data_IF_862876556968
#
_entry.id   IF_862876556968
#
_cell.length_a   1.000
_cell.length_b   1.000
_cell.length_c   1.000
_cell.angle_alpha   90.00
_cell.angle_beta   90.00
_cell.angle_gamma   90.00
#
_symmetry.space_group_name_H-M   'P 1'
#
loop_
_entity.id
_entity.type
_entity.pdbx_description
1 polymer ?
#
# COMPACT_ATOMS: atom_id res chain seq x y z
N UNK A 1 -9.32 -42.48 4.02
CA UNK A 1 -10.17 -41.58 4.83
C UNK A 1 -9.56 -40.60 5.63
N UNK A 2 -8.97 -39.44 4.82
CA UNK A 2 -8.50 -37.93 5.94
C UNK A 2 -7.76 -36.97 4.76
N UNK A 3 -6.45 -37.64 3.97
CA UNK A 3 -5.66 -36.79 3.36
C UNK A 3 -5.90 -36.14 2.15
N UNK A 4 -7.06 -37.05 1.16
CA UNK A 4 -7.21 -36.56 -0.57
C UNK A 4 -8.14 -35.48 -0.54
N UNK A 5 -8.51 -34.52 0.56
CA UNK A 5 -9.75 -33.48 0.76
C UNK A 5 -8.83 -32.59 1.04
N UNK A 6 -7.53 -32.29 1.57
CA UNK A 6 -6.98 -30.85 1.20
C UNK A 6 -6.84 -30.25 0.28
N UNK A 7 -6.62 -31.10 -0.43
CA UNK A 7 -5.91 -30.02 -1.86
C UNK A 7 -6.84 -29.49 -2.86
N UNK A 8 -8.44 -29.78 -2.16
CA UNK A 8 -9.57 -29.63 -3.37
C UNK A 8 -9.35 -28.26 -2.60
N UNK A 9 -9.55 -27.36 -1.49
CA UNK A 9 -9.11 -26.18 -1.19
C UNK A 9 -8.11 -25.19 -1.57
N UNK A 10 -6.95 -25.91 -2.18
CA UNK A 10 -6.21 -24.81 -2.86
C UNK A 10 -6.39 -24.97 -4.24
N UNK A 11 -7.10 -25.47 -5.16
CA UNK A 11 -7.77 -24.91 -6.07
C UNK A 11 -9.22 -23.50 -6.32
N UNK A 12 -9.60 -23.67 -5.19
CA UNK A 12 -10.79 -22.79 -4.61
C UNK A 12 -10.25 -21.15 -4.99
N UNK A 13 -8.69 -21.15 -3.88
CA UNK A 13 -8.21 -19.77 -3.74
C UNK A 13 -7.76 -19.68 -5.02
N UNK A 14 -7.59 -20.26 -5.96
CA UNK A 14 -6.62 -19.84 -7.42
C UNK A 14 -7.65 -19.31 -8.10
N UNK A 15 -9.09 -19.48 -7.74
CA UNK A 15 -9.60 -18.97 -9.11
C UNK A 15 -10.78 -17.69 -8.41
N UNK A 16 -10.00 -17.28 -7.27
CA UNK A 16 -10.50 -16.07 -6.92
C UNK A 16 -9.41 -14.76 -7.15
N UNK A 17 -8.14 -15.35 -7.68
CA UNK A 17 -7.47 -14.42 -8.18
C UNK A 17 -7.47 -13.52 -9.78
N UNK A 18 -9.05 -14.08 -10.39
CA UNK A 18 -9.33 -13.73 -12.28
C UNK A 18 -10.10 -12.70 -11.77
N UNK A 19 -11.01 -12.11 -10.79
CA UNK A 19 -11.81 -11.26 -11.07
C UNK A 19 -11.71 -10.03 -9.73
N UNK A 20 -11.79 -8.72 -9.58
CA UNK A 20 -11.98 -7.88 -8.81
C UNK A 20 -10.35 -6.93 -8.24
N UNK A 21 -10.49 -6.07 -8.53
CA UNK A 21 -11.06 -4.84 -9.69
C UNK A 21 -10.24 -4.24 -10.22
N UNK A 22 -10.01 -3.92 -11.18
CA UNK A 22 -9.70 -1.74 -11.60
C UNK A 22 -10.34 -1.17 -11.22
N UNK A 23 -9.91 -0.72 -10.42
CA UNK A 23 -10.69 0.42 -9.65
C UNK A 23 -9.45 1.81 -10.41
N UNK A 24 -9.49 1.47 -11.07
CA UNK A 24 -8.27 2.86 -11.86
C UNK A 24 -9.84 3.57 -12.15
N UNK A 25 -10.63 4.31 -11.52
CA UNK A 25 -11.84 4.72 -11.78
C UNK A 25 -11.85 6.27 -11.04
N UNK A 26 -11.37 6.73 -9.78
CA UNK A 26 -11.42 7.75 -9.05
C UNK A 26 -10.09 8.11 -8.46
N UNK A 27 -9.65 9.44 -8.61
CA UNK A 27 -8.79 9.17 -7.59
C UNK A 27 -9.35 9.33 -6.21
N UNK A 28 -8.59 9.02 -5.31
CA UNK A 28 -9.41 9.33 -4.22
C UNK A 28 -9.04 10.61 -3.57
N UNK A 29 -10.32 11.37 -2.80
CA UNK A 29 -10.31 12.80 -2.62
C UNK A 29 -9.57 13.18 -1.68
N UNK A 30 -9.08 14.70 -2.00
CA UNK A 30 -7.92 15.07 -1.03
C UNK A 30 -8.51 14.95 0.46
N UNK A 31 -8.55 14.24 1.11
CA UNK A 31 -9.08 14.55 3.02
C UNK A 31 -8.48 13.97 3.36
N UNK A 32 -7.12 13.81 3.43
CA UNK A 32 -6.17 13.12 4.49
C UNK A 32 -6.64 11.48 4.84
N UNK A 33 -7.32 10.96 4.32
CA UNK A 33 -7.63 9.25 4.29
C UNK A 33 -7.01 8.67 4.16
N UNK A 34 -6.05 7.53 4.68
CA UNK A 34 -4.94 6.99 3.90
C UNK A 34 -5.97 5.52 3.18
N UNK A 35 -6.39 5.69 1.91
CA UNK A 35 -7.30 4.53 0.98
C UNK A 35 -6.39 4.32 -0.13
N UNK A 36 -6.12 3.20 -0.66
CA UNK A 36 -6.01 2.89 -2.26
C UNK A 36 -5.53 3.74 -2.77
N UNK A 37 -4.92 3.92 -3.62
CA UNK A 37 -4.37 5.36 -4.63
C UNK A 37 -3.55 6.89 -3.50
N UNK A 38 -3.66 6.65 -2.48
CA UNK A 38 -3.21 7.41 -1.64
C UNK A 38 -1.61 7.32 -1.15
N UNK A 39 -0.89 8.19 -1.52
CA UNK A 39 0.57 7.96 -1.26
C UNK A 39 0.74 8.41 0.07
N UNK A 40 0.86 7.67 1.29
CA UNK A 40 0.94 7.88 2.85
C UNK A 40 2.48 8.00 2.94
N UNK A 41 2.57 9.53 3.62
CA UNK A 41 4.03 9.28 4.69
C UNK A 41 3.45 8.90 6.08
N UNK A 42 4.45 7.82 6.42
CA UNK A 42 4.66 7.08 7.84
C UNK A 42 5.68 7.91 8.80
N UNK A 43 5.74 8.09 10.17
CA UNK A 43 6.45 8.05 10.98
C UNK A 43 6.86 7.02 12.14
N UNK A 44 7.82 6.54 11.85
CA UNK A 44 8.08 5.21 13.30
C UNK A 44 8.53 5.90 14.30
N UNK A 45 8.84 5.08 15.55
CA UNK A 45 9.36 5.65 16.70
C UNK A 45 10.73 6.23 16.80
N UNK A 46 11.75 5.73 16.10
CA UNK A 46 12.92 6.04 15.71
C UNK A 46 12.82 7.29 15.48
N UNK A 47 11.87 7.84 14.61
CA UNK A 47 11.76 9.50 14.15
C UNK A 47 12.25 9.23 12.14
N UNK A 48 12.16 7.93 11.87
CA UNK A 48 12.36 7.70 10.69
C UNK A 48 11.35 7.62 9.64
N UNK A 49 11.12 8.40 8.81
CA UNK A 49 9.88 8.73 8.01
C UNK A 49 10.15 7.87 6.90
N UNK A 50 9.05 6.79 6.19
CA UNK A 50 8.54 6.41 4.88
C UNK A 50 7.74 7.20 4.16
N UNK A 51 7.78 6.66 2.87
CA UNK A 51 6.94 7.82 2.07
C UNK A 51 6.15 6.51 1.26
N UNK A 52 4.89 5.97 0.39
CA UNK A 52 5.08 4.90 -0.42
C UNK A 52 3.55 4.95 -0.34
N UNK A 53 3.06 4.25 -2.05
CA UNK A 53 1.93 4.47 -2.84
C UNK A 53 1.04 2.91 -1.91
N UNK A 54 0.13 3.24 -1.51
CA UNK A 54 -1.05 1.99 -1.00
C UNK A 54 -1.49 1.50 -2.29
N UNK A 55 -1.00 0.34 -2.95
CA UNK A 55 -1.71 -0.15 -4.25
C UNK A 55 -2.17 -1.70 -3.85
N UNK A 56 -3.16 -2.23 -4.80
CA UNK A 56 -3.03 -3.36 -4.91
C UNK A 56 -2.56 -4.35 -6.08
N UNK A 57 -1.37 -3.17 -7.00
CA UNK A 57 -1.38 -3.13 -8.16
C UNK A 57 0.82 -3.89 -7.51
N UNK A 58 1.47 -4.84 -7.57
CA UNK A 58 3.07 -5.17 -7.47
C UNK A 58 3.51 -4.75 -9.13
N UNK A 59 4.62 -4.15 -8.37
CA UNK A 59 5.81 -3.93 -9.54
C UNK A 59 5.44 -3.35 -11.18
N UNK A 60 5.94 -3.25 -11.82
CA UNK A 60 5.62 -1.90 -13.23
C UNK A 60 4.75 -1.18 -13.97
N UNK A 61 3.64 -0.43 -12.61
CA UNK A 61 2.52 0.47 -12.78
C UNK A 61 3.22 1.58 -12.47
N UNK A 62 4.10 1.61 -11.85
CA UNK A 62 4.72 2.83 -11.39
C UNK A 62 6.15 2.75 -11.47
N UNK A 63 6.84 4.25 -11.12
CA UNK A 63 8.15 4.43 -11.28
C UNK A 63 8.78 3.44 -10.37
N UNK A 64 9.91 2.91 -10.80
CA UNK A 64 11.00 2.42 -10.01
C UNK A 64 11.59 2.53 -8.76
N UNK A 65 11.30 4.14 -8.05
CA UNK A 65 11.27 4.75 -7.42
C UNK A 65 10.81 5.25 -6.38
N UNK A 66 9.76 4.86 -6.46
CA UNK A 66 8.09 4.63 -6.23
C UNK A 66 7.89 3.42 -5.40
N UNK A 67 7.99 3.18 -3.91
CA UNK A 67 8.02 2.41 -2.98
C UNK A 67 6.25 2.21 -2.91
N UNK A 68 5.92 0.58 -3.14
CA UNK A 68 4.54 0.49 -2.97
C UNK A 68 4.10 -0.20 -1.46
N UNK A 69 3.03 -0.09 -1.29
CA UNK A 69 2.77 -1.09 -0.04
C UNK A 69 1.00 -1.59 -0.31
N UNK A 70 0.95 -3.02 -0.23
CA UNK A 70 -0.28 -3.47 -0.62
C UNK A 70 -0.75 -3.07 0.43
N UNK A 71 -2.03 -2.68 0.56
CA UNK A 71 -3.24 -2.86 1.09
C UNK A 71 -3.90 -3.47 2.42
N UNK A 72 -3.19 -5.07 1.79
CA UNK A 72 -3.62 -6.48 2.43
C UNK A 72 -2.20 -6.65 3.31
N UNK A 73 -1.14 -6.52 3.47
CA UNK A 73 0.21 -6.16 4.28
C UNK A 73 -0.28 -5.39 5.60
N UNK A 74 0.50 -5.91 6.69
CA UNK A 74 -0.25 -5.88 8.15
C UNK A 74 -0.54 -4.55 8.32
N UNK A 75 0.73 -3.76 7.61
CA UNK A 75 1.17 -1.92 7.75
C UNK A 75 -0.95 -1.43 6.93
N UNK A 76 -0.27 -1.60 5.37
CA UNK A 76 -1.54 -1.19 4.75
C UNK A 76 -2.57 -1.44 5.74
N UNK A 77 -3.03 -2.70 6.20
CA UNK A 77 -4.53 -2.89 6.83
C UNK A 77 -4.51 -2.21 8.07
N UNK A 78 -3.84 -1.32 8.81
CA UNK A 78 -2.93 -0.98 10.11
C UNK A 78 -3.57 0.45 9.56
N UNK A 79 -3.29 1.00 8.31
CA UNK A 79 -3.37 2.55 7.58
C UNK A 79 -4.99 3.17 7.30
N UNK A 80 -5.24 1.79 6.99
CA UNK A 80 -5.98 1.99 5.73
C UNK A 80 -7.75 2.48 6.36
N UNK A 81 -8.13 3.44 5.44
CA UNK A 81 -9.31 4.12 6.57
C UNK A 81 -8.56 5.61 7.53
N UNK A 82 -7.50 5.32 8.22
CA UNK A 82 -6.88 6.44 9.12
C UNK A 82 -6.76 7.65 8.65
N UNK A 83 -6.83 8.69 9.58
CA UNK A 83 -6.51 9.79 8.87
C UNK A 83 -5.36 10.83 9.63
N UNK A 84 -4.69 11.97 8.48
CA UNK A 84 -3.79 12.38 8.90
C UNK A 84 -3.54 12.42 10.01
N UNK A 85 -2.41 12.70 10.92
CA UNK A 85 -1.98 13.03 12.54
C UNK A 85 -2.06 11.34 13.33
N UNK A 86 -3.43 10.70 12.80
CA UNK A 86 -3.41 9.57 13.58
C UNK A 86 -2.14 8.03 13.61
N UNK A 87 -2.42 7.45 14.82
CA UNK A 87 -0.98 6.64 15.41
C UNK A 87 -2.26 5.34 14.82
N UNK A 88 -1.44 4.26 14.64
CA UNK A 88 -1.91 2.91 14.27
C UNK A 88 -0.60 2.27 14.37
N UNK A 89 -1.25 1.25 14.65
CA UNK A 89 0.00 -0.15 15.58
C UNK A 89 -0.31 -1.06 14.76
N UNK A 90 0.50 -1.94 14.16
CA UNK A 90 0.70 -3.76 13.40
C UNK A 90 1.41 -3.98 14.02
N UNK A 91 1.62 -5.69 13.68
CA UNK A 91 1.80 -6.64 14.38
C UNK A 91 3.37 -7.05 12.96
N UNK A 92 4.57 -6.91 13.26
CA UNK A 92 5.60 -7.71 12.38
C UNK A 92 6.00 -9.25 12.42
N UNK A 93 6.25 -9.92 11.87
CA UNK A 93 6.20 -11.38 11.52
C UNK A 93 7.67 -11.72 12.60
N UNK A 94 8.37 -10.90 13.66
CA UNK A 94 9.14 -10.81 14.66
C UNK A 94 8.02 -11.09 15.95
N UNK A 95 7.13 -11.16 15.67
CA UNK A 95 6.12 -10.91 16.97
C UNK A 95 5.96 -9.86 17.79
N UNK A 96 6.88 -8.71 17.36
CA UNK A 96 6.64 -7.34 18.30
C UNK A 96 5.73 -6.59 17.45
N UNK A 97 5.18 -5.98 17.94
CA UNK A 97 3.90 -4.64 17.51
C UNK A 97 5.09 -3.36 17.42
N UNK A 98 5.25 -2.51 16.06
CA UNK A 98 5.43 -1.43 15.99
C UNK A 98 4.34 -0.50 15.91
N UNK A 99 4.60 1.13 16.09
CA UNK A 99 3.78 1.90 15.76
C UNK A 99 4.07 2.91 14.92
N UNK A 100 3.27 3.30 14.18
CA UNK A 100 3.62 4.75 13.42
C UNK A 100 2.68 5.52 13.38
N UNK A 101 2.79 6.39 13.12
CA UNK A 101 2.13 7.99 12.89
C UNK A 101 1.78 8.19 11.36
N UNK A 102 0.58 8.50 11.11
CA UNK A 102 0.26 8.58 9.44
C UNK A 102 0.78 10.15 9.26
N UNK A 103 1.40 10.79 8.91
CA UNK A 103 1.79 12.42 8.84
C UNK A 103 1.06 12.98 7.58
N UNK A 104 0.82 12.24 6.56
CA UNK A 104 0.25 12.47 5.40
C UNK A 104 -0.25 11.41 4.85
N UNK A 105 -1.31 11.63 3.60
CA UNK A 105 -2.26 10.88 2.94
C UNK A 105 -2.95 11.51 2.08
N UNK A 106 -2.48 11.76 0.65
CA UNK A 106 -2.48 12.71 -0.54
C UNK A 106 -3.00 11.64 -1.61
N UNK A 107 -3.57 12.19 -2.64
CA UNK A 107 -3.85 10.85 -3.96
C UNK A 107 -2.83 11.04 -4.66
N UNK A 108 -2.31 10.20 -4.86
CA UNK A 108 -1.15 10.10 -6.32
C UNK A 108 -1.71 10.33 -7.85
N UNK A 109 -1.29 11.33 -7.74
CA UNK A 109 -1.41 12.10 -8.88
C UNK A 109 0.55 11.76 -9.84
N UNK A 110 0.01 10.43 -10.64
CA UNK A 110 0.81 10.97 -11.93
C UNK A 110 1.61 11.47 -12.59
N UNK A 111 1.59 13.33 -11.93
CA UNK A 111 1.35 14.70 -12.75
C UNK A 111 2.45 14.33 -13.36
N UNK A 112 2.27 14.02 -14.91
CA UNK A 112 3.20 13.79 -16.24
C UNK A 112 5.19 14.09 -15.70
N UNK A 113 5.48 13.04 -15.34
CA UNK A 113 7.24 13.27 -15.39
C UNK A 113 7.55 13.38 -16.91
N UNK A 114 7.28 14.70 -17.46
CA UNK A 114 8.15 15.14 -18.59
C UNK A 114 9.30 16.79 -17.91
N UNK A 115 10.20 16.52 -17.49
CA UNK A 115 11.71 17.38 -17.18
C UNK A 115 11.84 16.40 -15.89
N UNK A 116 13.26 16.54 -15.57
CA UNK A 116 14.76 16.71 -16.30
C UNK A 116 15.56 16.29 -15.54
N UNK A 117 16.55 15.19 -16.33
CA UNK A 117 17.81 15.17 -15.85
C UNK A 117 18.22 16.28 -16.81
N UNK A 118 19.08 17.14 -16.47
CA UNK A 118 19.95 17.62 -17.21
C UNK A 118 20.84 17.12 -17.78
N UNK A 119 21.21 17.22 -19.38
CA UNK A 119 22.92 16.93 -19.53
C UNK A 119 23.48 17.62 -18.77
N UNK A 120 25.00 16.77 -17.87
CA UNK A 120 26.06 17.40 -17.26
C UNK A 120 27.29 17.49 -18.26
N UNK A 121 27.37 18.33 -19.36
CA UNK A 121 28.62 18.74 -19.78
C UNK A 121 29.76 17.76 -20.24
#
# INVERSE_FOLDING_TARGET
>A
MLTAQRERHNRIRKLQELLQNPSVGQDPPDDGVAEPGMVLTVRYDDGETETFLLTHHEDGAYPADLMTCSPDSPLGRALHGRKQGETVQFGVPDGQTMEVVLLQAVPYRPEVSHAAAPAGD
#
